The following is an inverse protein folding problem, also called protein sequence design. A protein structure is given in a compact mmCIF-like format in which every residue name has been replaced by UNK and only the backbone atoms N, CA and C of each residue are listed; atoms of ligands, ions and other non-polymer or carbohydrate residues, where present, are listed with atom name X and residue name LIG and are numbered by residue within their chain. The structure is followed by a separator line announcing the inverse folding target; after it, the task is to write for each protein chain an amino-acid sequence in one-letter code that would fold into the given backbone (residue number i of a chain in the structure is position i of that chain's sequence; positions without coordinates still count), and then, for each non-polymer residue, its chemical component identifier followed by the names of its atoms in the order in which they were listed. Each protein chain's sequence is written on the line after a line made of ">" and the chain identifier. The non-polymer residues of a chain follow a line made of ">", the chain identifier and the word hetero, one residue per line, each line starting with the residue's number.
data_IF_575301313468
#
_entry.id   IF_575301313468
#
_cell.length_a   1.000
_cell.length_b   1.000
_cell.length_c   1.000
_cell.angle_alpha   90.00
_cell.angle_beta   90.00
_cell.angle_gamma   90.00
#
_symmetry.space_group_name_H-M   'P 1'
#
loop_
_entity.id
_entity.type
_entity.pdbx_description
1 polymer ?
#
# COMPACT_ATOMS: atom_id res chain seq x y z
N UNK A 1 58.82 -29.09 -48.08
CA UNK A 1 58.65 -28.56 -46.87
C UNK A 1 58.36 -29.75 -45.99
N UNK A 2 59.17 -29.53 -44.92
CA UNK A 2 59.37 -31.08 -44.12
C UNK A 2 58.36 -30.54 -43.15
N UNK A 3 57.97 -31.82 -42.66
CA UNK A 3 57.77 -31.62 -41.15
C UNK A 3 57.60 -31.25 -39.60
N UNK A 4 58.94 -30.79 -39.58
CA UNK A 4 59.67 -29.96 -38.70
C UNK A 4 59.00 -28.31 -38.93
N UNK A 5 59.03 -27.68 -39.95
CA UNK A 5 59.08 -26.32 -40.81
C UNK A 5 57.20 -26.09 -40.75
N UNK A 6 56.68 -27.03 -40.62
CA UNK A 6 55.32 -27.24 -40.25
C UNK A 6 54.69 -26.85 -38.89
N UNK A 7 55.61 -27.69 -38.18
CA UNK A 7 55.03 -27.89 -36.46
C UNK A 7 56.15 -26.35 -36.36
N UNK A 8 56.92 -25.60 -36.40
CA UNK A 8 57.48 -24.81 -36.37
C UNK A 8 55.87 -23.22 -35.95
N UNK A 9 55.14 -23.39 -37.63
CA UNK A 9 54.55 -22.67 -37.91
C UNK A 9 53.30 -22.64 -37.02
N UNK A 10 52.91 -23.82 -36.79
CA UNK A 10 51.65 -24.34 -35.47
C UNK A 10 51.80 -23.50 -35.05
N UNK A 11 53.31 -24.22 -34.16
CA UNK A 11 53.40 -23.44 -32.90
C UNK A 11 53.27 -21.80 -32.43
N UNK A 12 54.07 -21.34 -33.05
CA UNK A 12 54.24 -20.03 -33.11
C UNK A 12 52.65 -19.57 -33.62
N UNK A 13 51.83 -20.17 -34.19
CA UNK A 13 50.40 -19.36 -34.50
C UNK A 13 49.40 -19.97 -32.87
N UNK A 14 50.04 -20.84 -32.45
CA UNK A 14 49.07 -21.16 -31.24
C UNK A 14 49.27 -20.30 -30.00
N UNK A 15 50.87 -19.53 -30.02
CA UNK A 15 51.56 -18.87 -29.20
C UNK A 15 50.86 -17.40 -29.50
N UNK A 16 50.99 -16.50 -30.46
CA UNK A 16 50.31 -16.09 -30.93
C UNK A 16 48.25 -16.02 -30.74
N UNK A 17 47.79 -17.24 -30.55
CA UNK A 17 46.23 -17.02 -30.45
C UNK A 17 46.78 -16.97 -28.80
N UNK A 18 47.38 -17.84 -28.06
CA UNK A 18 47.03 -17.57 -26.27
C UNK A 18 47.44 -16.40 -25.75
N UNK A 19 48.51 -15.08 -26.52
CA UNK A 19 48.63 -14.26 -26.40
C UNK A 19 47.33 -13.67 -26.42
N UNK A 20 46.18 -13.28 -27.69
CA UNK A 20 45.44 -12.59 -28.19
C UNK A 20 44.78 -13.41 -27.06
N UNK A 21 44.42 -14.54 -26.27
CA UNK A 21 43.43 -14.63 -25.80
C UNK A 21 43.72 -14.15 -24.28
N UNK A 22 44.87 -14.18 -23.89
CA UNK A 22 45.56 -13.78 -22.40
C UNK A 22 45.05 -12.14 -22.88
N UNK A 23 45.06 -11.54 -23.26
CA UNK A 23 44.78 -10.15 -23.48
C UNK A 23 43.14 -9.76 -23.86
N UNK A 24 42.30 -10.75 -24.43
CA UNK A 24 41.04 -10.36 -24.21
C UNK A 24 40.32 -10.57 -22.80
N UNK A 25 41.28 -11.96 -22.21
CA UNK A 25 40.80 -11.90 -20.85
C UNK A 25 41.14 -10.84 -19.65
N UNK A 26 42.28 -10.57 -20.06
CA UNK A 26 42.73 -9.33 -18.92
C UNK A 26 41.79 -8.30 -19.28
N UNK A 27 41.31 -7.55 -20.54
CA UNK A 27 40.62 -6.77 -20.58
C UNK A 27 39.46 -7.37 -20.32
N UNK A 28 38.75 -8.04 -20.42
CA UNK A 28 37.31 -8.50 -20.04
C UNK A 28 37.35 -8.39 -18.27
N UNK A 29 38.36 -8.95 -17.13
CA UNK A 29 38.27 -8.52 -16.09
C UNK A 29 38.34 -7.65 -15.69
N UNK A 30 39.01 -6.68 -16.10
CA UNK A 30 39.33 -5.35 -16.23
C UNK A 30 38.31 -4.36 -16.29
N UNK A 31 37.06 -4.74 -17.48
CA UNK A 31 36.22 -4.13 -17.30
C UNK A 31 35.12 -4.63 -16.58
N UNK A 32 35.14 -5.78 -16.06
CA UNK A 32 34.29 -6.39 -15.13
C UNK A 32 34.67 -5.53 -13.64
N UNK A 33 35.20 -5.45 -13.53
CA UNK A 33 36.31 -5.08 -11.83
C UNK A 33 35.85 -3.97 -11.75
N UNK A 34 36.05 -2.83 -12.88
CA UNK A 34 35.38 -1.61 -12.85
C UNK A 34 34.01 -1.36 -13.23
N UNK A 35 33.00 -2.26 -13.68
CA UNK A 35 31.61 -2.54 -13.54
C UNK A 35 31.23 -2.69 -12.05
N UNK A 36 32.09 -3.83 -11.05
CA UNK A 36 31.70 -4.34 -9.58
C UNK A 36 31.94 -2.91 -9.21
N UNK A 37 32.84 -2.35 -9.38
CA UNK A 37 33.01 -1.06 -8.76
C UNK A 37 32.22 0.11 -8.72
N UNK A 38 31.38 0.33 -9.99
CA UNK A 38 30.49 1.42 -9.85
C UNK A 38 29.15 1.04 -9.25
N UNK A 39 29.24 -0.33 -9.56
CA UNK A 39 27.88 -0.99 -9.07
C UNK A 39 27.98 -1.09 -7.46
N UNK A 40 29.46 -0.84 -6.52
CA UNK A 40 29.39 -0.70 -5.28
C UNK A 40 29.09 0.21 -4.94
N UNK A 41 29.75 1.51 -5.62
CA UNK A 41 29.36 2.89 -5.20
C UNK A 41 28.18 3.50 -5.26
N UNK A 42 27.33 2.87 -6.35
CA UNK A 42 25.77 2.76 -6.53
C UNK A 42 24.74 2.88 -5.38
N UNK A 43 25.34 0.79 -4.80
CA UNK A 43 24.78 0.66 -3.91
C UNK A 43 24.90 1.33 -2.59
N UNK A 44 26.30 1.64 -1.98
CA UNK A 44 26.67 2.42 -0.81
C UNK A 44 25.91 3.78 -1.42
N UNK A 45 25.93 4.92 -2.49
CA UNK A 45 25.06 5.88 -2.20
C UNK A 45 23.81 5.75 -1.93
N UNK A 46 23.23 4.38 -2.51
CA UNK A 46 21.80 4.25 -2.07
C UNK A 46 21.43 3.94 -0.80
N UNK A 47 21.98 3.45 0.06
CA UNK A 47 22.19 2.80 1.75
C UNK A 47 22.23 4.40 2.18
N UNK A 48 23.55 4.61 1.91
CA UNK A 48 23.93 6.26 2.64
C UNK A 48 22.51 7.13 2.89
N UNK A 49 21.53 7.36 1.37
CA UNK A 49 20.55 7.65 0.90
C UNK A 49 19.29 7.40 1.59
N UNK A 50 19.37 6.36 2.11
CA UNK A 50 18.07 5.66 2.56
C UNK A 50 18.07 5.41 4.50
N UNK A 51 19.17 5.24 4.57
CA UNK A 51 19.55 6.39 5.99
C UNK A 51 18.84 7.74 6.03
N UNK A 52 20.00 8.48 5.33
CA UNK A 52 19.22 9.68 5.64
C UNK A 52 18.08 10.19 5.52
N UNK A 53 17.27 9.06 4.89
CA UNK A 53 15.82 9.35 4.61
C UNK A 53 15.02 9.02 5.72
N UNK A 54 15.53 7.58 6.35
CA UNK A 54 14.70 7.12 7.71
C UNK A 54 15.40 8.28 8.92
N UNK A 55 16.13 8.62 9.11
CA UNK A 55 16.54 9.31 9.81
C UNK A 55 16.01 10.97 9.98
N UNK A 56 15.22 11.34 8.81
CA UNK A 56 14.78 12.36 8.66
C UNK A 56 13.06 11.76 9.08
N UNK A 57 12.20 10.57 8.57
CA UNK A 57 11.23 10.03 8.80
C UNK A 57 11.37 10.02 10.64
N UNK A 58 12.03 9.26 11.13
CA UNK A 58 12.35 9.10 12.65
C UNK A 58 11.94 10.67 13.25
N UNK A 59 13.01 11.29 12.82
CA UNK A 59 12.90 12.95 13.34
C UNK A 59 11.42 14.06 13.62
N UNK A 60 10.74 13.46 12.23
CA UNK A 60 9.35 13.67 11.88
C UNK A 60 8.59 12.98 12.78
N UNK A 61 8.40 11.56 12.78
CA UNK A 61 7.61 10.63 14.10
C UNK A 61 7.48 11.51 15.42
N UNK A 62 9.53 11.64 15.90
CA UNK A 62 9.27 12.31 16.89
C UNK A 62 8.47 13.85 17.36
N UNK A 63 8.67 14.44 16.27
CA UNK A 63 8.15 15.76 16.23
C UNK A 63 6.42 15.79 16.21
N UNK A 64 6.11 14.68 15.50
CA UNK A 64 4.24 14.78 15.53
C UNK A 64 3.93 14.06 16.42
N UNK A 65 4.78 13.27 16.95
CA UNK A 65 3.95 12.47 18.51
C UNK A 65 4.29 13.66 19.56
N UNK A 66 5.55 14.62 19.66
CA UNK A 66 5.39 15.84 20.44
C UNK A 66 4.14 16.91 20.50
N UNK A 67 3.63 17.28 19.22
CA UNK A 67 2.61 17.64 18.71
C UNK A 67 1.38 17.15 19.07
N UNK A 68 0.87 15.60 19.49
CA UNK A 68 0.15 14.78 19.44
C UNK A 68 -0.28 15.15 20.88
N UNK A 69 1.13 14.82 21.69
CA UNK A 69 0.88 15.29 23.05
C UNK A 69 0.58 16.66 23.99
N UNK A 70 1.40 18.18 22.67
CA UNK A 70 1.22 19.05 23.23
C UNK A 70 -0.59 19.39 22.96
N UNK A 71 -1.35 18.77 21.83
CA UNK A 71 -2.65 19.03 21.60
C UNK A 71 -3.29 17.72 22.59
N UNK A 72 -2.95 16.53 23.27
CA UNK A 72 -3.58 15.71 24.16
C UNK A 72 -3.68 17.00 25.51
N UNK A 73 -3.29 17.52 25.34
CA UNK A 73 -2.45 18.43 27.08
C UNK A 73 -3.61 19.85 27.11
N UNK A 74 -3.76 20.60 25.49
CA UNK A 74 -4.21 21.42 25.74
C UNK A 74 -5.87 20.82 26.04
N UNK A 75 -6.12 19.96 25.32
CA UNK A 75 -7.54 19.13 25.35
C UNK A 75 -7.65 19.03 26.75
N UNK A 76 -6.92 18.52 27.44
CA UNK A 76 -6.85 17.98 28.80
C UNK A 76 -7.48 19.79 29.80
N UNK A 77 -6.88 20.37 29.07
CA UNK A 77 -6.53 21.80 30.21
C UNK A 77 -8.63 22.57 29.81
N UNK A 78 -8.69 22.31 28.08
CA UNK A 78 -9.88 23.16 27.93
C UNK A 78 -11.16 22.05 28.54
N UNK A 79 -11.21 20.99 28.59
CA UNK A 79 -12.12 20.21 29.56
C UNK A 79 -11.73 20.45 30.52
N UNK A 80 -11.28 20.79 31.81
CA UNK A 80 -11.12 21.63 32.76
C UNK A 80 -11.46 22.64 32.96
N UNK A 81 -11.14 23.78 32.42
CA UNK A 81 -11.36 24.95 32.10
C UNK A 81 -13.25 24.95 32.02
N UNK A 82 -14.10 24.18 30.88
CA UNK A 82 -14.85 23.77 30.85
C UNK A 82 -15.77 23.43 31.65
N UNK A 83 -15.35 22.42 32.95
CA UNK A 83 -15.74 21.80 33.92
C UNK A 83 -15.65 23.09 34.99
N UNK A 84 -14.70 23.71 35.16
CA UNK A 84 -14.80 25.13 36.41
C UNK A 84 -16.05 25.97 36.52
N UNK A 85 -16.01 26.14 34.47
CA UNK A 85 -16.99 27.48 34.02
C UNK A 85 -18.25 26.69 34.88
N UNK A 86 -18.73 25.29 33.94
CA UNK A 86 -19.82 24.66 34.45
C UNK A 86 -20.44 25.16 35.86
N UNK A 87 -19.61 24.63 37.04
CA UNK A 87 -19.14 24.66 38.12
C UNK A 87 -19.57 26.36 38.97
N UNK A 88 -19.14 27.09 38.08
CA UNK A 88 -19.41 28.47 38.53
C UNK A 88 -20.56 29.07 37.81
N UNK A 89 -21.12 28.68 36.91
CA UNK A 89 -22.28 28.36 36.21
C UNK A 89 -23.75 28.39 37.20
N UNK A 90 -23.30 26.76 38.01
CA UNK A 90 -24.28 26.32 38.79
C UNK A 90 -24.55 27.11 40.34
N UNK A 91 -23.31 27.50 40.75
CA UNK A 91 -23.17 28.05 41.53
C UNK A 91 -23.89 29.70 41.50
N UNK A 92 -23.49 30.01 40.77
CA UNK A 92 -24.20 31.48 40.38
C UNK A 92 -25.95 31.26 40.30
N UNK A 93 -26.41 30.50 39.50
CA UNK A 93 -27.76 30.15 39.46
C UNK A 93 -28.39 29.70 40.81
N UNK A 94 -27.42 28.93 41.94
CA UNK A 94 -28.03 28.65 43.22
C UNK A 94 -28.03 29.70 44.07
N UNK A 95 -26.99 31.10 43.70
CA UNK A 95 -26.86 32.11 44.62
C UNK A 95 -27.64 32.83 44.18
N UNK A 96 -28.51 33.12 42.90
CA UNK A 96 -29.34 33.78 42.63
C UNK A 96 -30.54 33.58 43.00
N UNK A 97 -30.41 32.23 43.23
CA UNK A 97 -32.20 31.72 43.62
C UNK A 97 -32.40 31.80 45.15
N UNK A 98 -31.52 32.29 45.65
CA UNK A 98 -31.62 32.58 47.38
C UNK A 98 -32.59 33.22 47.91
N UNK A 99 -34.00 33.74 46.85
CA UNK A 99 -34.79 34.63 47.15
C UNK A 99 -36.15 33.69 46.06
N UNK A 100 -36.13 32.10 46.41
CA UNK A 100 -37.45 31.79 46.26
C UNK A 100 -38.47 31.94 47.55
N UNK A 101 -39.30 33.62 47.17
CA UNK A 101 -40.35 33.64 47.72
C UNK A 101 -41.26 32.62 47.85
N UNK A 102 -41.67 31.71 48.47
CA UNK A 102 -42.63 30.92 48.32
C UNK A 102 -43.89 31.53 47.69
N UNK A 103 -44.11 31.89 46.89
CA UNK A 103 -45.43 32.64 46.04
C UNK A 103 -46.28 31.16 45.34
N UNK A 104 -47.20 30.26 46.45
CA UNK A 104 -47.99 30.00 45.91
C UNK A 104 -49.08 30.77 45.12
N UNK A 105 -49.33 31.14 44.38
CA UNK A 105 -50.84 31.07 44.02
C UNK A 105 -51.38 31.77 42.43
N UNK A 106 -52.72 30.51 41.74
CA UNK A 106 -52.93 30.56 40.54
C UNK A 106 -52.86 30.62 39.09
N UNK A 107 -52.90 29.60 38.48
CA UNK A 107 -54.33 30.01 37.40
C UNK A 107 -53.93 31.36 36.48
N UNK A 108 -53.74 31.52 35.05
CA UNK A 108 -54.33 31.95 34.34
C UNK A 108 -53.67 31.52 33.04
N UNK A 109 -54.42 31.16 32.11
CA UNK A 109 -54.74 30.69 30.80
C UNK A 109 -54.83 31.90 29.60
N UNK A 110 -54.45 32.42 29.27
CA UNK A 110 -54.89 32.73 27.87
C UNK A 110 -53.91 32.85 26.47
N UNK A 111 -54.26 31.40 25.65
CA UNK A 111 -55.00 31.83 24.49
C UNK A 111 -54.03 33.11 23.50
N UNK A 112 -53.48 32.38 22.11
CA UNK A 112 -53.89 32.16 20.90
C UNK A 112 -53.53 33.23 20.17
N UNK A 113 -53.18 33.53 19.14
CA UNK A 113 -53.79 32.93 17.52
C UNK A 113 -52.66 33.39 16.40
N UNK A 114 -52.54 32.62 15.74
CA UNK A 114 -52.61 32.94 14.31
C UNK A 114 -51.72 31.53 13.54
N UNK A 115 -52.33 30.12 13.17
CA UNK A 115 -53.19 30.44 11.84
C UNK A 115 -52.30 30.66 10.48
N UNK A 116 -52.19 29.63 9.65
CA UNK A 116 -52.64 29.85 8.11
C UNK A 116 -51.87 28.55 7.73
N UNK A 117 -53.08 27.58 7.70
CA UNK A 117 -53.34 26.51 6.32
C UNK A 117 -52.40 26.08 4.91
N UNK A 118 -52.13 24.96 4.59
CA UNK A 118 -52.59 24.10 4.42
C UNK A 118 -52.23 22.90 3.89
N UNK A 119 -53.27 21.87 3.42
CA UNK A 119 -53.53 20.41 2.98
C UNK A 119 -52.26 19.37 3.00
N UNK A 120 -52.91 18.29 3.56
CA UNK A 120 -53.12 16.78 3.21
C UNK A 120 -51.47 16.17 2.60
N UNK A 121 -51.79 15.00 3.15
CA UNK A 121 -51.46 13.32 2.74
C UNK A 121 -49.52 13.47 2.63
N UNK A 122 -49.11 12.59 3.18
CA UNK A 122 -48.99 11.34 3.30
C UNK A 122 -48.45 10.41 4.19
N UNK A 123 -49.42 9.56 4.12
CA UNK A 123 -48.42 7.41 5.42
C UNK A 123 -47.42 7.32 4.53
N UNK A 124 -46.32 7.03 6.25
CA UNK A 124 -45.35 6.28 6.28
C UNK A 124 -44.97 6.24 7.77
N UNK A 125 -45.45 4.87 8.10
CA UNK A 125 -44.60 4.02 8.56
C UNK A 125 -43.35 3.78 9.51
N UNK A 126 -43.17 3.20 10.56
CA UNK A 126 -42.21 3.19 11.87
C UNK A 126 -41.22 2.06 10.96
N UNK A 127 -40.04 2.52 11.40
CA UNK A 127 -39.09 1.90 11.12
C UNK A 127 -37.96 1.86 12.82
N UNK A 128 -37.84 0.97 13.82
CA UNK A 128 -36.73 1.33 14.33
C UNK A 128 -35.27 1.33 13.64
N UNK A 129 -34.82 2.27 14.36
CA UNK A 129 -33.05 2.53 14.16
C UNK A 129 -32.45 1.53 15.13
N UNK A 130 -31.64 0.34 15.07
CA UNK A 130 -30.95 -0.49 15.70
C UNK A 130 -29.63 -0.39 16.06
N UNK A 131 -28.99 0.40 17.33
CA UNK A 131 -27.64 -0.12 17.56
C UNK A 131 -27.20 -0.96 17.83
N UNK A 132 -25.79 -1.47 17.09
CA UNK A 132 -25.42 -2.50 17.48
C UNK A 132 -23.28 -2.16 17.51
N UNK A 133 -23.06 -2.04 18.50
CA UNK A 133 -21.47 -1.72 19.19
C UNK A 133 -21.31 -3.70 19.54
N UNK A 134 -19.98 -3.47 19.07
CA UNK A 134 -18.91 -4.29 19.73
C UNK A 134 -18.70 -5.39 19.20
N UNK A 135 -17.66 -6.24 19.36
CA UNK A 135 -15.82 -6.60 18.36
C UNK A 135 -16.17 -8.43 18.15
N UNK A 136 -15.74 -8.66 17.36
CA UNK A 136 -14.99 -10.02 17.03
C UNK A 136 -13.87 -10.70 17.40
N UNK A 137 -14.54 -11.82 18.77
CA UNK A 137 -13.24 -12.42 19.08
C UNK A 137 -12.65 -13.30 18.71
N UNK A 138 -11.51 -13.79 18.68
CA UNK A 138 -10.63 -14.57 18.04
C UNK A 138 -11.29 -15.93 18.40
N UNK A 139 -11.21 -17.16 18.01
CA UNK A 139 -11.07 -18.22 18.87
C UNK A 139 -9.97 -19.58 17.66
N UNK A 140 -9.16 -19.73 18.42
CA UNK A 140 -8.27 -20.63 17.94
C UNK A 140 -8.11 -22.28 18.50
N UNK A 141 -8.58 -22.93 17.63
CA UNK A 141 -8.22 -24.02 18.39
C UNK A 141 -7.90 -25.32 16.93
N UNK A 142 -6.51 -25.62 16.64
CA UNK A 142 -5.67 -27.20 17.27
C UNK A 142 -6.10 -27.92 16.78
N UNK A 143 -5.00 -28.92 15.76
CA UNK A 143 -5.10 -30.23 15.37
C UNK A 143 -5.25 -30.98 14.69
N UNK A 144 -5.07 -32.06 13.57
CA UNK A 144 -5.12 -32.78 12.30
C UNK A 144 -4.42 -33.18 11.56
N UNK A 145 -3.13 -33.53 11.44
CA UNK A 145 -2.75 -33.62 10.35
C UNK A 145 -2.59 -34.63 8.81
N UNK A 146 -1.91 -33.91 8.33
CA UNK A 146 -2.27 -34.58 6.92
C UNK A 146 -0.66 -34.71 6.04
N UNK A 147 0.24 -35.67 5.76
CA UNK A 147 1.22 -35.22 5.38
C UNK A 147 0.75 -35.86 4.00
N UNK A 148 1.14 -34.82 3.16
CA UNK A 148 1.02 -35.10 1.35
C UNK A 148 2.56 -34.86 1.18
N UNK A 149 3.08 -36.03 0.82
CA UNK A 149 4.35 -36.30 0.04
C UNK A 149 4.55 -35.60 -1.23
N UNK A 150 5.60 -34.98 -1.26
CA UNK A 150 6.24 -34.36 -2.46
C UNK A 150 5.97 -35.03 -3.97
N UNK A 151 5.90 -34.06 -4.85
CA UNK A 151 6.61 -34.37 -6.20
C UNK A 151 7.75 -33.07 -6.35
N UNK A 152 9.02 -33.19 -5.94
CA UNK A 152 9.87 -32.66 -6.98
C UNK A 152 9.86 -33.13 -8.44
N UNK A 153 9.53 -32.23 -9.40
CA UNK A 153 9.81 -32.34 -10.86
C UNK A 153 8.66 -31.36 -11.73
N UNK A 154 9.06 -29.89 -12.02
CA UNK A 154 8.75 -29.25 -13.33
C UNK A 154 9.55 -27.52 -13.43
N UNK A 155 10.84 -28.23 -13.26
CA UNK A 155 11.52 -27.59 -14.28
C UNK A 155 11.96 -27.50 -15.58
N UNK A 156 10.41 -27.57 -16.34
CA UNK A 156 9.86 -27.10 -17.43
C UNK A 156 10.01 -25.94 -17.79
N UNK A 157 10.72 -24.88 -18.44
CA UNK A 157 10.58 -23.87 -19.38
C UNK A 157 9.35 -24.83 -20.51
N UNK A 158 8.25 -24.41 -19.82
CA UNK A 158 7.61 -24.22 -20.89
C UNK A 158 7.01 -23.08 -21.50
N UNK A 159 8.24 -23.00 -22.19
CA UNK A 159 7.16 -21.55 -23.32
C UNK A 159 6.14 -22.34 -24.21
N UNK A 160 5.17 -22.78 -23.31
CA UNK A 160 3.95 -22.86 -23.42
C UNK A 160 3.66 -22.02 -24.75
N UNK A 161 3.51 -22.06 -25.93
CA UNK A 161 3.22 -21.65 -26.99
C UNK A 161 1.21 -22.21 -27.03
N UNK A 162 0.47 -21.78 -26.02
CA UNK A 162 -0.72 -21.94 -26.02
C UNK A 162 -1.34 -20.60 -25.88
N UNK A 163 -1.96 -20.63 -27.31
CA UNK A 163 -2.73 -19.50 -28.33
C UNK A 163 -2.89 -18.78 -26.96
N UNK A 164 -1.87 -17.58 -26.78
CA UNK A 164 -2.67 -16.52 -25.61
C UNK A 164 -3.92 -16.16 -26.36
N UNK A 165 -4.49 -15.99 -27.63
CA UNK A 165 -5.41 -15.49 -27.58
C UNK A 165 -6.96 -16.18 -27.09
N UNK A 166 -6.16 -17.77 -26.74
CA UNK A 166 -7.41 -18.34 -26.17
C UNK A 166 -7.71 -17.95 -24.72
N UNK A 167 -7.17 -17.46 -24.04
CA UNK A 167 -6.79 -17.28 -22.64
C UNK A 167 -8.23 -16.41 -22.50
N UNK A 168 -8.60 -16.40 -21.42
CA UNK A 168 -9.81 -15.79 -20.59
C UNK A 168 -9.18 -14.12 -20.01
N UNK A 169 -9.59 -13.04 -20.39
CA UNK A 169 -9.45 -11.80 -19.36
C UNK A 169 -8.79 -12.14 -17.87
N UNK A 170 -9.46 -12.65 -17.34
CA UNK A 170 -8.79 -13.43 -15.97
C UNK A 170 -6.91 -13.90 -16.41
N UNK A 171 -6.86 -15.02 -16.99
CA UNK A 171 -5.47 -15.67 -17.38
C UNK A 171 -4.70 -14.52 -17.73
N UNK A 172 -4.85 -13.81 -18.73
CA UNK A 172 -4.16 -12.58 -19.38
C UNK A 172 -4.15 -11.65 -18.14
N UNK A 173 -5.08 -11.32 -17.40
CA UNK A 173 -4.22 -10.23 -15.93
C UNK A 173 -3.96 -10.68 -14.94
N UNK A 174 -3.75 -12.40 -15.21
CA UNK A 174 -2.83 -13.12 -13.92
C UNK A 174 -1.54 -13.30 -14.20
N UNK A 175 -1.28 -13.54 -15.63
CA UNK A 175 0.03 -13.89 -16.21
C UNK A 175 0.48 -12.57 -16.37
N UNK A 176 0.13 -11.12 -16.59
CA UNK A 176 0.75 -10.10 -16.84
C UNK A 176 1.02 -9.35 -15.09
N UNK A 177 0.32 -9.60 -14.26
CA UNK A 177 0.52 -9.19 -12.73
C UNK A 177 1.73 -10.74 -12.78
N UNK A 178 1.98 -11.60 -12.77
CA UNK A 178 2.96 -12.79 -12.26
C UNK A 178 4.31 -12.25 -13.04
N UNK A 179 4.43 -11.26 -14.20
CA UNK A 179 5.52 -10.79 -15.12
C UNK A 179 5.81 -9.38 -14.56
N UNK A 180 5.64 -9.02 -13.64
CA UNK A 180 5.11 -7.42 -12.92
C UNK A 180 4.77 -6.33 -13.84
N UNK A 181 3.66 -6.57 -14.33
CA UNK A 181 3.15 -5.47 -15.04
C UNK A 181 1.65 -5.15 -14.70
N UNK A 182 1.69 -5.51 -13.32
CA UNK A 182 0.34 -5.49 -12.53
C UNK A 182 0.36 -3.39 -12.54
N UNK A 183 0.92 -2.90 -12.59
CA UNK A 183 0.53 -1.53 -12.38
C UNK A 183 -0.63 -1.18 -13.92
N UNK A 184 0.13 -1.93 -15.60
CA UNK A 184 -0.34 -1.71 -16.39
C UNK A 184 -1.84 -2.37 -16.44
N UNK A 185 -1.85 -3.41 -15.76
CA UNK A 185 -3.29 -3.87 -15.70
C UNK A 185 -4.40 -3.05 -13.98
N UNK A 186 -3.63 -2.14 -13.47
CA UNK A 186 -4.80 -1.52 -13.18
C UNK A 186 -5.02 0.03 -13.57
N UNK A 187 -4.14 0.63 -14.70
CA UNK A 187 -4.12 1.50 -15.59
C UNK A 187 -5.38 1.01 -16.71
N UNK A 188 -5.86 0.17 -16.94
CA UNK A 188 -6.77 -0.12 -17.68
C UNK A 188 -7.67 -0.46 -17.06
N UNK A 189 -8.93 0.12 -17.68
CA UNK A 189 -10.63 -0.07 -17.39
C UNK A 189 -10.93 -0.64 -17.01
N UNK A 190 -11.88 -0.83 -15.54
CA UNK A 190 -12.50 -2.03 -14.98
C UNK A 190 -13.28 -2.43 -16.23
N UNK A 191 -13.90 -1.89 -17.60
CA UNK A 191 -14.85 -2.75 -18.48
C UNK A 191 -14.09 -2.74 -19.86
N UNK A 192 -12.69 -3.20 -19.43
CA UNK A 192 -11.68 -3.17 -20.56
C UNK A 192 -12.24 -4.75 -21.86
N UNK A 193 -11.91 -4.18 -23.25
CA UNK A 193 -12.72 -5.41 -23.89
C UNK A 193 -11.54 -6.62 -23.92
N UNK A 194 -11.86 -7.83 -24.05
CA UNK A 194 -11.07 -9.18 -24.24
C UNK A 194 -9.79 -8.80 -25.39
N UNK A 195 -10.13 -8.16 -26.57
CA UNK A 195 -9.35 -7.17 -27.21
C UNK A 195 -8.07 -6.29 -26.97
N UNK A 196 -8.57 -5.81 -25.92
CA UNK A 196 -7.38 -4.67 -25.75
C UNK A 196 -6.67 -5.55 -24.16
N UNK A 197 -7.34 -6.21 -23.28
CA UNK A 197 -6.39 -7.58 -22.68
C UNK A 197 -5.24 -8.19 -23.66
N UNK A 198 -5.76 -8.25 -24.69
CA UNK A 198 -4.78 -9.03 -25.67
C UNK A 198 -3.86 -8.19 -26.37
N UNK A 199 -4.13 -7.10 -26.38
CA UNK A 199 -2.87 -6.05 -27.27
C UNK A 199 -2.00 -5.58 -25.90
N UNK A 200 -2.50 -5.86 -25.04
CA UNK A 200 -1.78 -5.34 -23.26
C UNK A 200 -0.36 -6.27 -23.64
N UNK A 201 -1.31 -7.66 -23.46
CA UNK A 201 -0.69 -8.52 -23.85
C UNK A 201 0.26 -8.75 -24.38
N UNK A 202 -0.03 -8.59 -25.64
CA UNK A 202 1.25 -8.56 -26.90
C UNK A 202 2.35 -7.60 -26.73
N UNK A 203 1.85 -6.83 -26.24
CA UNK A 203 3.20 -5.69 -26.04
C UNK A 203 4.01 -5.40 -25.21
N UNK A 204 3.24 -6.26 -24.12
CA UNK A 204 4.16 -6.66 -22.47
C UNK A 204 4.97 -7.66 -22.70
N UNK A 205 4.15 -8.88 -23.29
CA UNK A 205 5.17 -10.00 -23.05
C UNK A 205 5.75 -10.64 -24.45
N UNK A 206 5.47 -9.65 -25.67
CA UNK A 206 5.74 -10.69 -27.14
C UNK A 206 6.42 -9.29 -27.33
N UNK A 207 6.63 -8.11 -27.30
CA UNK A 207 7.40 -7.02 -27.84
C UNK A 207 6.60 -6.76 -28.76
N UNK A 208 6.12 -7.10 -29.47
CA UNK A 208 5.42 -6.47 -30.61
C UNK A 208 4.55 -5.25 -30.65
N UNK A 209 6.04 -4.32 -31.13
CA UNK A 209 5.12 -2.79 -30.92
C UNK A 209 4.10 -2.61 -32.73
#
# INVERSE_FOLDING_TARGET
>A
MGAHSKVALLEARVEEREKEIESLLKSNNEQRASTVHVLQGLLDSERAAHADANNRADSLSLQLQAAQAKLDSLQQELTSVRLNETALDSKLKTASHGKCSRVDDYEMGLDSVQDMEMSDRIVRVNKRSRSNTSPLKHTQAEDGGSVFKGDEDTRSQQTNSEDYRKFTVTKIKQELTKYNFGSRVLDMRTGASKREWLELYESCMLQKS
#
